data_IF_293965282639
#
_entry.id   IF_293965282639
#
_cell.length_a   1.000
_cell.length_b   1.000
_cell.length_c   1.000
_cell.angle_alpha   90.00
_cell.angle_beta   90.00
_cell.angle_gamma   90.00
#
_symmetry.space_group_name_H-M   'P 1'
#
loop_
_entity.id
_entity.type
_entity.pdbx_description
1 polymer ?
#
# COMPACT_ATOMS: atom_id res chain seq x y z
N UNK A 1 9.72 -16.63 -11.45
CA UNK A 1 10.84 -17.73 -11.86
C UNK A 1 10.90 -18.24 -13.19
N UNK A 2 10.12 -18.22 -14.01
CA UNK A 2 10.49 -18.48 -15.35
C UNK A 2 11.43 -17.12 -16.14
N UNK A 3 11.27 -15.83 -15.86
CA UNK A 3 12.16 -14.91 -16.09
C UNK A 3 13.34 -14.74 -15.50
N UNK A 4 13.36 -15.08 -14.07
CA UNK A 4 14.78 -15.58 -13.40
C UNK A 4 15.89 -16.69 -14.18
N UNK A 5 14.75 -18.07 -14.64
CA UNK A 5 15.69 -18.60 -15.03
C UNK A 5 16.40 -18.21 -16.69
N UNK A 6 15.40 -17.54 -17.20
CA UNK A 6 15.74 -17.43 -18.55
C UNK A 6 16.81 -15.79 -18.89
N UNK A 7 16.28 -15.47 -17.74
CA UNK A 7 17.33 -13.74 -18.14
C UNK A 7 18.36 -13.62 -16.96
N UNK A 8 18.19 -14.25 -15.95
CA UNK A 8 19.73 -14.23 -15.11
C UNK A 8 20.85 -15.63 -15.24
N UNK A 9 19.90 -16.18 -15.78
CA UNK A 9 20.73 -17.67 -15.76
C UNK A 9 21.76 -18.31 -14.47
N UNK A 10 20.54 -18.56 -13.76
CA UNK A 10 20.78 -18.75 -12.02
C UNK A 10 21.45 -20.48 -12.47
N UNK A 11 21.69 -20.96 -11.38
CA UNK A 11 22.09 -22.54 -11.40
C UNK A 11 20.92 -23.18 -10.61
N UNK A 12 20.17 -22.24 -10.05
CA UNK A 12 18.62 -23.15 -9.84
C UNK A 12 17.93 -22.03 -9.14
N UNK A 13 16.45 -22.23 -9.69
CA UNK A 13 15.54 -21.31 -8.45
C UNK A 13 14.39 -22.45 -8.40
N UNK A 14 14.10 -22.06 -6.87
CA UNK A 14 12.85 -22.22 -6.09
C UNK A 14 12.20 -22.22 -6.30
N UNK A 15 11.18 -22.05 -6.57
CA UNK A 15 10.04 -21.84 -7.05
C UNK A 15 8.60 -21.87 -5.64
N UNK A 16 8.26 -21.38 -4.58
CA UNK A 16 7.75 -21.75 -3.39
C UNK A 16 6.18 -21.40 -3.85
N UNK A 17 5.32 -21.85 -3.76
CA UNK A 17 3.64 -21.85 -4.16
C UNK A 17 3.22 -22.65 -3.30
N UNK A 18 2.32 -22.12 -2.55
CA UNK A 18 1.10 -22.85 -0.82
C UNK A 18 -0.04 -22.98 -1.65
N UNK A 19 -0.37 -22.62 -3.53
CA UNK A 19 -1.64 -22.85 -3.51
C UNK A 19 -1.51 -23.91 -4.61
N UNK A 20 -2.61 -24.27 -5.41
CA UNK A 20 -2.66 -25.58 -6.30
C UNK A 20 -2.05 -24.94 -7.81
N UNK A 21 -1.66 -23.59 -7.64
CA UNK A 21 -1.10 -22.80 -8.97
C UNK A 21 0.29 -23.76 -8.63
N UNK A 22 0.89 -24.44 -7.98
CA UNK A 22 2.17 -24.88 -7.86
C UNK A 22 2.06 -25.82 -9.04
N UNK A 23 1.08 -26.94 -9.42
CA UNK A 23 0.85 -27.61 -10.27
C UNK A 23 0.85 -27.05 -11.60
N UNK A 24 0.52 -25.92 -12.34
CA UNK A 24 0.36 -25.48 -13.16
C UNK A 24 2.12 -24.42 -13.51
N UNK A 25 2.35 -23.99 -12.53
CA UNK A 25 3.77 -23.75 -12.32
C UNK A 25 4.96 -24.70 -12.94
N UNK A 26 4.43 -25.73 -12.63
CA UNK A 26 5.25 -27.30 -12.87
C UNK A 26 4.74 -27.56 -14.60
N UNK A 27 3.62 -27.35 -14.85
CA UNK A 27 3.74 -27.36 -16.09
C UNK A 27 4.42 -26.40 -16.96
N UNK A 28 4.13 -25.40 -16.56
CA UNK A 28 5.03 -23.70 -17.41
C UNK A 28 6.62 -24.34 -17.49
N UNK A 29 6.83 -24.30 -16.40
CA UNK A 29 8.19 -24.79 -16.14
C UNK A 29 8.66 -25.72 -17.21
N UNK A 30 8.10 -27.09 -17.44
CA UNK A 30 8.57 -27.90 -18.32
C UNK A 30 8.09 -27.59 -20.22
N UNK A 31 6.66 -26.45 -20.31
CA UNK A 31 6.93 -26.34 -21.18
C UNK A 31 7.37 -25.18 -21.89
N UNK A 32 8.26 -24.55 -20.60
CA UNK A 32 9.51 -23.81 -21.31
C UNK A 32 10.54 -24.46 -21.21
N UNK A 33 10.80 -25.67 -21.12
CA UNK A 33 12.76 -26.18 -21.15
C UNK A 33 13.16 -25.80 -19.95
N UNK A 34 12.49 -25.29 -18.78
CA UNK A 34 13.06 -24.73 -16.99
C UNK A 34 13.29 -25.72 -16.61
N UNK A 35 13.03 -27.43 -16.55
CA UNK A 35 12.86 -27.93 -15.96
C UNK A 35 14.62 -28.61 -14.75
N UNK A 36 15.61 -28.33 -15.80
CA UNK A 36 17.05 -28.51 -15.10
C UNK A 36 17.06 -27.22 -14.26
N UNK A 37 16.55 -26.20 -14.15
CA UNK A 37 16.93 -24.73 -13.55
C UNK A 37 16.08 -24.15 -12.70
N UNK A 38 14.30 -24.72 -12.28
CA UNK A 38 13.62 -24.74 -11.77
C UNK A 38 12.95 -25.75 -11.05
N UNK A 39 13.20 -25.54 -9.39
CA UNK A 39 12.68 -26.64 -8.73
C UNK A 39 11.26 -25.43 -8.31
N UNK A 40 10.05 -26.38 -8.75
CA UNK A 40 8.78 -26.10 -7.87
C UNK A 40 8.56 -26.60 -6.50
N UNK A 41 8.55 -26.24 -5.34
CA UNK A 41 8.21 -26.50 -4.55
C UNK A 41 6.68 -26.22 -3.73
N UNK A 42 5.88 -26.95 -3.41
CA UNK A 42 4.80 -26.72 -3.24
C UNK A 42 4.11 -26.35 -1.56
N UNK A 43 4.13 -25.29 -1.15
CA UNK A 43 4.04 -25.67 0.55
C UNK A 43 4.05 -24.04 0.48
N UNK A 44 3.76 -24.37 2.21
CA UNK A 44 3.76 -22.49 2.90
C UNK A 44 5.70 -22.36 2.83
N UNK A 45 5.78 -21.13 2.82
CA UNK A 45 7.53 -20.44 3.03
C UNK A 45 7.67 -20.85 4.47
N UNK A 46 7.00 -21.13 5.46
CA UNK A 46 6.83 -21.06 6.53
C UNK A 46 6.70 -22.79 7.02
N UNK A 47 6.74 -23.46 6.16
CA UNK A 47 6.53 -24.77 6.17
C UNK A 47 7.56 -25.69 5.81
N UNK A 48 8.16 -25.27 4.69
CA UNK A 48 9.26 -25.54 3.45
C UNK A 48 10.66 -25.16 4.13
N UNK A 49 11.38 -26.17 3.91
CA UNK A 49 12.76 -26.42 3.97
C UNK A 49 13.60 -26.23 2.69
N UNK A 50 14.37 -25.45 2.18
CA UNK A 50 15.05 -25.54 0.95
C UNK A 50 16.65 -26.33 1.24
N UNK A 51 16.78 -26.94 0.41
CA UNK A 51 17.97 -27.72 0.68
C UNK A 51 19.92 -26.93 0.99
N UNK A 52 19.50 -25.88 0.55
CA UNK A 52 20.99 -24.68 0.59
C UNK A 52 20.52 -22.74 0.80
N UNK A 53 20.85 -22.37 1.22
CA UNK A 53 20.81 -20.93 1.08
C UNK A 53 20.90 -20.38 -0.14
N UNK A 54 20.16 -19.18 -0.45
CA UNK A 54 19.60 -18.70 -2.15
C UNK A 54 20.45 -17.40 -1.70
N UNK A 55 21.33 -16.88 -3.48
CA UNK A 55 21.65 -15.45 -3.58
C UNK A 55 20.57 -14.34 -3.54
N UNK A 56 19.71 -14.38 -4.01
CA UNK A 56 18.94 -13.63 -4.09
C UNK A 56 16.72 -14.23 -3.74
N UNK A 57 16.19 -12.99 -3.03
CA UNK A 57 14.96 -13.51 -2.92
C UNK A 57 14.45 -12.90 -3.40
N UNK A 58 13.04 -13.40 -4.79
CA UNK A 58 12.21 -12.61 -5.04
C UNK A 58 10.40 -12.71 -4.99
N UNK A 59 10.17 -11.70 -4.37
CA UNK A 59 8.59 -11.89 -4.21
C UNK A 59 8.13 -10.67 -4.34
N UNK A 60 6.32 -10.69 -5.22
CA UNK A 60 5.48 -9.95 -4.68
C UNK A 60 4.54 -9.97 -3.95
N UNK A 61 5.21 -9.49 -2.94
CA UNK A 61 4.20 -9.53 -1.79
C UNK A 61 3.23 -8.16 -1.39
N UNK A 62 3.30 -6.92 -1.97
CA UNK A 62 2.31 -5.87 -1.94
C UNK A 62 1.12 -5.93 -2.20
N UNK A 63 0.28 -6.06 -1.19
CA UNK A 63 -1.31 -6.01 -0.75
C UNK A 63 -1.57 -4.46 -1.35
N UNK A 64 -3.07 -4.51 -0.39
CA UNK A 64 -3.42 -3.00 -1.03
C UNK A 64 -2.63 -1.63 0.38
N UNK A 65 -2.75 -0.88 -0.08
CA UNK A 65 -2.07 0.18 1.01
C UNK A 65 -0.51 -0.24 1.52
N UNK A 66 -0.08 -0.98 1.01
CA UNK A 66 1.36 -1.85 0.86
C UNK A 66 1.11 -3.47 2.34
N UNK A 67 0.73 -3.49 3.17
CA UNK A 67 0.78 -4.11 3.91
C UNK A 67 -0.40 -5.22 3.99
N UNK A 68 -1.46 -4.76 4.09
CA UNK A 68 -2.86 -5.58 3.20
C UNK A 68 -2.39 -6.90 3.11
N UNK A 69 -3.42 -8.09 4.00
CA UNK A 69 -3.33 -9.32 3.50
C UNK A 69 -1.63 -9.98 4.27
N UNK A 70 -1.19 -9.08 4.61
CA UNK A 70 0.10 -9.33 5.23
C UNK A 70 1.85 -10.50 4.55
N UNK A 71 1.39 -10.85 3.29
CA UNK A 71 2.18 -11.61 2.57
C UNK A 71 3.60 -10.97 3.05
N UNK A 72 4.25 -9.99 3.19
CA UNK A 72 5.71 -9.42 3.48
C UNK A 72 5.83 -10.28 4.90
N UNK A 73 5.10 -11.16 5.77
CA UNK A 73 5.78 -11.56 6.96
C UNK A 73 6.55 -12.93 6.45
N UNK A 74 5.68 -14.10 5.15
CA UNK A 74 6.27 -14.92 4.73
C UNK A 74 7.48 -14.75 3.76
N UNK A 75 7.89 -13.34 3.24
CA UNK A 75 8.84 -13.35 2.75
C UNK A 75 9.82 -12.76 4.10
N UNK A 76 9.54 -12.08 5.03
CA UNK A 76 10.89 -11.98 5.77
C UNK A 76 10.98 -13.42 6.31
N UNK A 77 10.34 -14.19 6.90
CA UNK A 77 10.49 -15.18 7.13
C UNK A 77 11.30 -16.27 6.26
N UNK A 78 10.94 -16.03 4.68
CA UNK A 78 11.86 -17.11 3.91
C UNK A 78 13.36 -15.97 4.13
N UNK A 79 13.31 -14.94 4.40
CA UNK A 79 14.74 -14.43 4.23
C UNK A 79 15.12 -14.38 5.11
N UNK A 80 14.92 -14.87 6.66
CA UNK A 80 15.58 -14.83 7.54
C UNK A 80 16.31 -16.27 7.84
N UNK A 81 15.69 -17.45 7.09
CA UNK A 81 15.77 -19.21 6.97
C UNK A 81 16.73 -19.34 5.54
N UNK A 82 16.63 -18.46 4.61
CA UNK A 82 17.03 -19.53 3.32
C UNK A 82 18.02 -18.22 2.36
N UNK A 83 17.83 -16.84 3.16
CA UNK A 83 18.60 -15.78 2.24
C UNK A 83 20.07 -15.58 3.11
N UNK A 84 20.88 -15.43 2.04
CA UNK A 84 22.62 -15.84 2.69
C UNK A 84 23.21 -14.37 3.39
N UNK A 85 24.24 -14.45 4.29
CA UNK A 85 24.46 -13.16 4.44
C UNK A 85 25.21 -12.31 3.23
N UNK A 86 24.59 -10.97 3.07
CA UNK A 86 24.73 -10.01 2.08
C UNK A 86 24.05 -10.56 0.94
N UNK A 87 23.14 -11.90 0.56
CA UNK A 87 22.38 -12.18 -0.57
C UNK A 87 21.22 -10.60 -0.76
N UNK A 88 20.72 -10.70 -1.51
CA UNK A 88 19.99 -9.47 -2.21
C UNK A 88 18.04 -9.78 -2.36
N UNK A 89 17.39 -8.77 -1.82
CA UNK A 89 15.82 -8.45 -1.99
C UNK A 89 15.22 -8.07 -3.05
N UNK A 90 14.49 -8.81 -3.56
CA UNK A 90 13.98 -7.56 -4.77
C UNK A 90 12.27 -8.00 -4.71
N UNK A 91 11.52 -6.92 -3.90
CA UNK A 91 11.98 -5.21 -3.79
C UNK A 91 13.01 -5.32 -2.51
N UNK A 92 13.89 -4.37 -2.69
CA UNK A 92 14.67 -4.37 -1.85
C UNK A 92 14.17 -3.25 -0.45
N UNK A 93 13.36 -2.27 -0.95
CA UNK A 93 12.87 -1.54 -0.13
C UNK A 93 10.86 -1.17 -0.70
N UNK A 94 10.22 -0.67 0.57
CA UNK A 94 9.14 -0.51 0.23
C UNK A 94 8.75 0.95 0.92
N UNK A 95 7.89 1.72 0.51
CA UNK A 95 7.48 3.16 0.95
C UNK A 95 5.67 3.23 0.74
N UNK A 96 4.93 3.18 2.08
CA UNK A 96 4.25 3.81 1.79
C UNK A 96 3.54 5.25 1.68
N UNK A 97 3.11 5.56 0.46
CA UNK A 97 3.08 7.31 0.17
C UNK A 97 1.45 7.83 0.23
N UNK A 98 1.77 8.86 1.55
CA UNK A 98 0.35 9.52 1.50
C UNK A 98 0.30 11.02 0.98
N UNK A 99 -1.18 11.28 0.34
CA UNK A 99 -1.61 13.27 0.41
C UNK A 99 -2.85 12.88 0.17
N UNK A 100 -2.98 14.41 0.94
CA UNK A 100 -4.43 14.79 1.08
C UNK A 100 -4.97 14.91 -0.21
N UNK A 101 -6.35 14.94 -0.71
CA UNK A 101 -6.67 15.02 -1.61
C UNK A 101 -8.43 15.50 -2.01
N UNK A 102 -8.83 16.08 -2.69
CA UNK A 102 -9.80 16.14 -3.44
C UNK A 102 -10.63 14.70 -3.74
N UNK A 103 -12.05 14.75 -3.77
CA UNK A 103 -12.74 13.48 -4.16
C UNK A 103 -13.79 14.11 -4.59
N UNK A 104 -13.79 15.25 -5.01
CA UNK A 104 -15.40 15.57 -5.58
C UNK A 104 -16.21 14.59 -6.11
N UNK A 105 -15.96 13.97 -7.10
CA UNK A 105 -16.94 12.88 -7.60
C UNK A 105 -17.34 11.64 -7.03
N UNK A 106 -16.57 11.64 -6.04
CA UNK A 106 -17.01 10.32 -5.02
C UNK A 106 -17.67 10.43 -4.07
N UNK A 107 -17.53 11.71 -3.62
CA UNK A 107 -18.56 12.46 -2.90
C UNK A 107 -19.65 12.66 -3.04
N UNK A 108 -19.78 13.24 -4.45
CA UNK A 108 -20.78 13.49 -5.09
C UNK A 108 -21.70 12.37 -5.29
N UNK A 109 -21.41 11.24 -5.85
CA UNK A 109 -21.73 10.25 -6.34
C UNK A 109 -22.47 9.34 -4.62
N UNK A 110 -21.86 9.52 -3.28
CA UNK A 110 -21.95 8.99 -2.26
C UNK A 110 -22.86 9.31 -1.57
N UNK A 111 -23.02 10.67 -1.60
CA UNK A 111 -23.13 11.69 -0.45
C UNK A 111 -24.04 12.87 -0.60
N UNK A 112 -23.69 13.41 -1.82
CA UNK A 112 -24.55 14.69 -2.73
C UNK A 112 -25.97 14.27 -3.30
N UNK A 113 -25.70 12.64 -3.67
CA UNK A 113 -27.21 12.21 -4.66
C UNK A 113 -27.98 11.99 -3.16
N UNK A 114 -27.89 12.04 -2.36
CA UNK A 114 -29.23 11.82 -1.44
C UNK A 114 -29.63 12.87 -1.00
N UNK A 115 -28.86 14.18 -1.40
CA UNK A 115 -29.85 15.43 -0.97
C UNK A 115 -31.59 15.67 -1.97
N UNK A 116 -31.06 14.84 -3.30
CA UNK A 116 -32.69 15.53 -4.17
C UNK A 116 -32.30 14.44 -5.36
N UNK A 117 -32.80 13.27 -5.18
CA UNK A 117 -32.82 11.96 -6.32
C UNK A 117 -34.39 12.44 -6.89
N UNK A 118 -34.56 12.37 -7.84
CA UNK A 118 -35.90 12.25 -8.63
C UNK A 118 -36.83 13.26 -7.83
N UNK A 119 -35.77 14.03 -7.62
CA UNK A 119 -36.57 15.50 -6.96
C UNK A 119 -36.67 15.24 -5.53
N UNK A 120 -37.37 14.47 -4.79
CA UNK A 120 -37.67 14.26 -3.75
C UNK A 120 -36.48 14.22 -2.85
N UNK A 121 -36.49 14.37 -1.36
CA UNK A 121 -35.50 14.79 -0.26
C UNK A 121 -35.13 13.57 0.53
N UNK A 122 -34.19 12.96 0.32
CA UNK A 122 -33.30 11.74 0.83
C UNK A 122 -32.33 12.07 1.74
N UNK A 123 -32.08 12.93 1.99
CA UNK A 123 -30.91 13.85 3.29
C UNK A 123 -31.21 12.66 4.56
N UNK A 124 -32.59 12.34 5.06
CA UNK A 124 -32.53 11.51 6.22
C UNK A 124 -31.39 9.82 6.14
N UNK A 125 -31.41 9.75 4.81
CA UNK A 125 -30.29 8.65 4.58
C UNK A 125 -29.42 8.58 4.50
N UNK A 126 -28.19 10.55 4.82
CA UNK A 126 -27.30 10.36 4.57
C UNK A 126 -26.41 10.02 5.29
N UNK A 127 -26.34 10.08 6.68
CA UNK A 127 -26.12 9.15 7.35
C UNK A 127 -25.26 7.59 7.58
N UNK A 128 -26.32 7.44 7.10
CA UNK A 128 -26.35 5.73 6.57
C UNK A 128 -25.54 5.18 5.25
N UNK A 129 -25.59 6.40 4.41
CA UNK A 129 -24.66 6.43 3.19
C UNK A 129 -23.31 6.23 3.68
N UNK A 130 -23.23 7.35 4.78
CA UNK A 130 -21.72 7.81 5.62
C UNK A 130 -20.99 6.53 6.11
N UNK A 131 -22.01 6.00 6.77
CA UNK A 131 -21.73 4.72 7.84
C UNK A 131 -21.22 3.77 6.26
N UNK A 132 -22.05 3.50 5.15
CA UNK A 132 -21.57 2.13 4.28
C UNK A 132 -20.44 2.68 3.31
N UNK A 133 -20.43 3.75 2.71
CA UNK A 133 -19.15 4.12 1.56
C UNK A 133 -17.68 4.72 2.68
N UNK A 134 -17.90 5.18 4.02
CA UNK A 134 -16.83 6.18 4.27
C UNK A 134 -16.22 5.00 5.44
N UNK A 135 -16.58 4.31 6.21
CA UNK A 135 -16.30 3.34 7.02
C UNK A 135 -15.23 3.09 7.19
N UNK A 136 -15.07 2.05 5.50
CA UNK A 136 -13.78 1.59 4.93
C UNK A 136 -13.00 2.26 3.93
N UNK A 137 -11.73 1.71 3.89
CA UNK A 137 -11.09 2.24 2.56
C UNK A 137 -12.00 2.26 1.62
N UNK A 138 -12.28 3.17 0.16
CA UNK A 138 -12.18 2.62 -1.15
C UNK A 138 -10.67 2.31 -1.16
N UNK A 139 -10.56 0.82 -2.05
CA UNK A 139 -10.04 0.18 -2.67
C UNK A 139 -9.96 0.15 -4.20
N UNK A 140 -8.80 0.62 -4.74
CA UNK A 140 -8.54 0.66 -6.41
C UNK A 140 -9.25 1.56 -7.02
N UNK A 141 -8.95 2.80 -5.79
CA UNK A 141 -9.35 4.11 -6.18
C UNK A 141 -8.53 4.40 -7.33
N UNK A 142 -8.71 4.94 -8.62
CA UNK A 142 -8.50 5.66 -9.49
C UNK A 142 -8.20 7.59 -8.94
N UNK A 143 -6.70 7.96 -8.68
CA UNK A 143 -6.55 9.14 -8.44
C UNK A 143 -5.58 9.86 -9.53
N UNK A 144 -6.71 11.05 -10.06
CA UNK A 144 -5.90 12.11 -11.15
C UNK A 144 -4.94 12.88 -9.97
N UNK A 145 -3.48 13.14 -10.78
CA UNK A 145 -2.64 14.15 -10.58
C UNK A 145 -3.17 15.39 -9.80
N UNK A 146 -3.94 15.84 -10.22
CA UNK A 146 -5.12 17.56 -10.03
C UNK A 146 -6.03 17.13 -9.07
N UNK A 147 -6.38 16.36 -8.34
CA UNK A 147 -7.04 15.83 -7.18
C UNK A 147 -5.64 16.23 -5.70
N UNK A 148 -4.52 15.87 -6.11
CA UNK A 148 -3.56 15.93 -5.17
C UNK A 148 -3.42 18.00 -4.59
N UNK A 149 -3.52 18.08 -2.98
CA UNK A 149 -4.10 19.42 -2.61
C UNK A 149 -2.34 19.74 -1.87
N UNK A 150 -1.54 19.00 -1.84
CA UNK A 150 -0.10 19.18 -1.40
C UNK A 150 0.98 18.16 -2.32
N UNK A 151 2.00 18.40 -2.34
CA UNK A 151 3.43 17.45 -2.36
C UNK A 151 2.82 16.17 -1.44
N UNK A 152 2.98 14.59 -2.18
CA UNK A 152 2.66 13.51 -1.06
C UNK A 152 3.87 13.14 -0.40
N UNK A 153 3.68 13.04 1.07
CA UNK A 153 4.75 12.22 1.30
C UNK A 153 5.27 10.69 1.95
N UNK A 154 5.98 9.82 1.95
CA UNK A 154 6.25 8.87 2.60
C UNK A 154 6.07 8.87 4.04
N UNK A 155 5.08 8.15 4.46
CA UNK A 155 4.86 8.02 6.25
C UNK A 155 5.34 6.90 6.80
N UNK A 156 5.67 5.54 5.94
CA UNK A 156 6.04 4.54 6.43
C UNK A 156 7.24 3.95 5.16
N UNK A 157 8.27 3.56 5.89
CA UNK A 157 9.30 3.17 4.97
C UNK A 157 9.86 2.09 5.50
N UNK A 158 9.91 0.95 4.46
CA UNK A 158 10.22 -0.81 4.94
C UNK A 158 11.76 -0.65 4.10
N UNK A 159 13.08 -0.86 4.88
CA UNK A 159 13.88 -1.62 4.68
C UNK A 159 14.06 -3.03 4.81
N UNK A 160 14.00 -4.29 3.73
CA UNK A 160 13.30 -5.27 3.27
C UNK A 160 14.70 -6.39 3.79
N UNK A 161 16.14 -5.83 4.17
CA UNK A 161 16.88 -6.07 4.79
C UNK A 161 16.87 -6.16 6.03
N UNK A 162 16.59 -5.17 6.93
CA UNK A 162 16.36 -4.59 8.29
C UNK A 162 15.59 -5.21 9.10
N UNK A 163 14.04 -5.05 8.64
CA UNK A 163 12.56 -4.67 8.80
C UNK A 163 12.33 -6.14 9.32
N UNK A 164 11.68 -6.65 10.28
CA UNK A 164 11.53 -7.60 11.69
C UNK A 164 9.74 -8.16 11.38
N UNK A 165 9.36 -9.18 11.66
CA UNK A 165 8.14 -9.04 11.56
C UNK A 165 7.51 -9.07 12.81
N UNK A 166 7.86 -8.73 14.25
CA UNK A 166 7.64 -7.76 15.27
C UNK A 166 6.78 -6.26 14.78
N UNK A 167 8.09 -5.40 14.03
CA UNK A 167 7.49 -4.38 13.27
C UNK A 167 6.61 -4.24 12.80
N UNK A 168 5.85 -5.21 11.81
CA UNK A 168 4.39 -5.37 11.32
C UNK A 168 3.42 -5.24 12.12
N UNK A 169 3.29 -5.47 13.52
CA UNK A 169 2.21 -5.44 14.49
C UNK A 169 1.79 -4.03 14.56
N UNK A 170 2.50 -3.13 14.30
CA UNK A 170 2.04 -1.63 14.89
C UNK A 170 3.21 -0.95 14.04
N UNK A 171 2.81 0.18 13.19
CA UNK A 171 3.86 0.67 12.32
C UNK A 171 3.33 2.46 12.80
N UNK A 172 4.06 3.21 12.37
CA UNK A 172 3.83 4.70 12.87
C UNK A 172 4.18 5.58 12.04
N UNK A 173 3.71 6.58 11.36
CA UNK A 173 4.20 7.43 10.10
C UNK A 173 3.75 8.94 11.03
N UNK A 174 4.73 9.85 10.44
CA UNK A 174 3.68 11.20 10.45
C UNK A 174 4.18 11.67 9.59
N UNK A 175 3.31 13.03 9.17
CA UNK A 175 2.75 14.02 7.78
C UNK A 175 2.76 15.12 8.04
N UNK A 176 3.67 15.73 7.05
CA UNK A 176 2.96 17.45 7.47
C UNK A 176 3.08 17.70 5.90
N UNK A 177 1.96 18.49 5.45
CA UNK A 177 1.64 18.94 4.16
C UNK A 177 1.35 20.40 3.95
N UNK A 178 2.20 21.04 3.45
CA UNK A 178 1.76 22.84 2.88
C UNK A 178 0.72 22.81 1.86
N UNK A 179 -0.43 22.77 1.56
CA UNK A 179 -1.37 22.95 0.58
C UNK A 179 -0.73 23.73 -0.56
N UNK A 180 -1.19 23.56 -1.64
CA UNK A 180 -0.59 23.78 -3.14
C UNK A 180 -1.54 24.58 -3.60
N UNK A 181 -2.79 24.15 -3.26
CA UNK A 181 -3.95 24.66 -3.80
C UNK A 181 -5.06 24.54 -3.04
N UNK A 182 -6.01 25.33 -3.58
CA UNK A 182 -7.28 25.83 -2.80
C UNK A 182 -8.25 25.07 -3.24
N UNK A 183 -9.09 24.09 -1.80
CA UNK A 183 -10.00 23.10 -2.73
C UNK A 183 -10.26 22.56 -1.27
N UNK A 184 -11.53 21.19 -1.22
CA UNK A 184 -11.74 20.89 -0.58
C UNK A 184 -11.20 19.10 -0.06
N UNK A 185 -10.72 19.38 1.08
CA UNK A 185 -9.89 18.19 2.02
C UNK A 185 -11.32 17.26 1.95
N UNK A 186 -11.08 16.08 1.06
CA UNK A 186 -12.14 14.94 1.36
C UNK A 186 -11.69 13.70 2.20
N UNK A 187 -10.78 13.71 2.02
CA UNK A 187 -9.46 12.79 2.57
C UNK A 187 -8.01 12.18 1.99
N UNK A 188 -7.33 11.14 2.22
CA UNK A 188 -6.25 11.19 2.14
C UNK A 188 -6.31 9.91 0.75
N UNK A 189 -5.99 9.87 0.33
CA UNK A 189 -5.35 9.08 -0.63
C UNK A 189 -3.94 8.69 -0.36
N UNK A 190 -3.66 7.02 -0.63
CA UNK A 190 -2.24 6.11 -0.43
C UNK A 190 -2.02 5.49 -1.51
N UNK A 191 -0.61 5.34 -2.08
CA UNK A 191 -0.17 4.29 -2.43
C UNK A 191 1.20 3.82 -1.93
N UNK A 192 1.62 3.11 -2.76
CA UNK A 192 3.29 2.61 -2.13
C UNK A 192 4.06 2.94 -3.42
N UNK A 193 5.23 2.65 -2.95
CA UNK A 193 6.62 2.33 -4.03
C UNK A 193 7.74 1.67 -3.86
N UNK A 194 8.05 0.75 -4.42
CA UNK A 194 8.96 -0.18 -4.20
C UNK A 194 10.62 -0.21 -4.90
N UNK A 195 11.49 -0.55 -4.51
CA UNK A 195 12.25 -0.12 -4.94
C UNK A 195 13.04 -1.62 -5.35
N UNK A 196 13.97 -1.81 -6.25
CA UNK A 196 14.93 -3.06 -6.98
C UNK A 196 16.49 -2.44 -7.01
N UNK A 197 17.18 -3.10 -5.74
CA UNK A 197 18.57 -2.60 -5.71
C UNK A 197 19.46 -3.55 -7.11
N UNK A 198 20.21 -2.79 -7.74
CA UNK A 198 21.08 -3.10 -8.31
C UNK A 198 21.97 -4.36 -8.12
N UNK A 199 22.49 -5.01 -9.15
CA UNK A 199 23.26 -5.91 -8.36
C UNK A 199 24.84 -5.37 -8.97
N UNK A 200 24.61 -4.21 -9.59
CA UNK A 200 26.42 -3.82 -10.07
C UNK A 200 26.19 -2.57 -8.53
N UNK A 201 27.67 -2.71 -9.00
CA UNK A 201 27.99 -1.79 -7.55
C UNK A 201 27.92 -0.26 -8.02
N UNK A 202 27.43 0.26 -7.40
CA UNK A 202 26.74 2.13 -7.28
C UNK A 202 25.62 1.92 -8.73
N UNK A 203 25.06 1.14 -9.20
CA UNK A 203 23.95 1.11 -10.18
C UNK A 203 22.67 1.75 -9.21
N UNK A 204 21.95 1.91 -10.24
CA UNK A 204 20.24 2.89 -9.09
C UNK A 204 19.71 2.13 -9.26
N UNK A 205 18.90 1.64 -8.48
CA UNK A 205 17.91 1.03 -8.05
C UNK A 205 16.75 1.32 -9.71
N UNK A 206 15.76 0.20 -9.61
CA UNK A 206 14.91 0.25 -10.49
C UNK A 206 14.08 0.40 -9.53
N UNK A 207 12.63 1.70 -9.80
CA UNK A 207 11.65 1.68 -8.91
C UNK A 207 10.08 1.01 -9.73
N UNK A 208 9.57 0.44 -8.73
CA UNK A 208 8.24 0.45 -9.09
C UNK A 208 6.81 1.50 -8.37
N UNK A 209 6.36 2.62 -8.97
CA UNK A 209 5.65 3.41 -8.22
C UNK A 209 4.34 3.34 -8.67
N UNK A 210 3.50 3.35 -7.69
CA UNK A 210 1.33 2.69 -7.62
C UNK A 210 1.01 4.24 -7.34
N UNK A 211 1.53 5.25 -7.97
CA UNK A 211 1.09 6.40 -7.32
C UNK A 211 0.59 7.34 -8.77
N UNK A 212 -0.23 7.72 -8.45
CA UNK A 212 -0.87 8.93 -9.83
C UNK A 212 -0.40 9.38 -10.59
N UNK A 213 1.01 9.53 -10.68
CA UNK A 213 1.82 10.02 -11.48
C UNK A 213 2.84 9.29 -12.65
N UNK A 214 2.61 8.11 -12.33
CA UNK A 214 2.92 6.73 -13.21
C UNK A 214 1.92 5.98 -13.88
N UNK A 215 2.43 5.10 -14.94
CA UNK A 215 1.85 3.91 -15.10
C UNK A 215 1.07 3.22 -14.51
N UNK A 216 -0.44 3.27 -14.87
CA UNK A 216 -1.96 2.57 -13.96
C UNK A 216 -1.69 1.12 -13.72
N UNK A 217 -1.15 0.91 -12.24
CA UNK A 217 -1.60 -0.65 -11.76
C UNK A 217 -2.57 -1.12 -11.88
N UNK A 218 -2.46 -2.43 -11.49
CA UNK A 218 -3.96 -3.13 -10.81
C UNK A 218 -3.89 -2.91 -9.56
N UNK A 219 -3.14 -2.43 -8.34
CA UNK A 219 -3.34 -1.94 -7.13
C UNK A 219 -4.18 -0.26 -7.38
N UNK A 220 -3.71 0.58 -8.09
CA UNK A 220 -4.60 1.62 -8.10
C UNK A 220 -4.05 2.39 -6.73
N UNK A 221 -4.63 3.33 -6.62
CA UNK A 221 -4.83 3.91 -5.22
C UNK A 221 -5.65 3.18 -4.05
N UNK A 222 -5.39 4.13 -2.93
CA UNK A 222 -6.46 3.94 -1.66
C UNK A 222 -6.64 5.05 -1.37
N UNK A 223 -8.17 5.47 -0.94
CA UNK A 223 -9.19 6.67 -1.02
C UNK A 223 -9.60 6.14 0.87
N UNK A 224 -8.87 7.20 1.85
CA UNK A 224 -9.72 7.23 2.60
C UNK A 224 -10.59 8.90 3.56
N UNK A 225 -11.62 8.68 3.47
CA UNK A 225 -12.85 9.64 3.15
C UNK A 225 -13.24 10.19 4.45
N UNK A 226 -12.54 11.61 4.75
CA UNK A 226 -13.51 12.05 5.87
C UNK A 226 -14.75 11.89 6.29
N UNK A 227 -15.21 12.04 7.30
CA UNK A 227 -16.69 12.09 7.67
C UNK A 227 -17.38 13.33 6.93
N UNK A 228 -16.79 14.37 7.11
CA UNK A 228 -16.70 15.97 6.70
C UNK A 228 -15.54 16.58 5.79
N UNK A 229 -15.81 16.90 4.53
CA UNK A 229 -14.73 17.51 3.97
C UNK A 229 -14.57 18.71 4.42
N UNK A 230 -13.06 19.26 4.25
CA UNK A 230 -12.65 20.76 4.96
C UNK A 230 -12.77 21.40 3.79
N UNK A 231 -13.25 22.46 3.84
CA UNK A 231 -12.20 23.82 2.99
C UNK A 231 -11.08 23.90 3.03
N UNK A 232 -10.20 24.02 2.23
CA UNK A 232 -8.57 24.41 2.42
C UNK A 232 -8.28 25.45 1.48
N UNK A 233 -7.06 26.23 1.75
CA UNK A 233 -6.50 27.18 1.30
C UNK A 233 -4.83 27.31 1.08
N UNK A 234 -4.85 27.61 -0.20
CA UNK A 234 -2.86 27.92 -0.52
C UNK A 234 -2.00 27.92 0.70
N UNK A 235 -1.26 27.68 1.24
CA UNK A 235 -0.14 27.63 2.45
C UNK A 235 -0.87 27.24 3.91
N UNK A 236 -2.31 27.00 3.75
CA UNK A 236 -2.68 25.69 4.98
C UNK A 236 -1.96 24.85 5.16
N UNK A 237 -1.69 24.39 6.53
CA UNK A 237 -0.67 23.33 7.14
C UNK A 237 -1.66 22.17 7.79
N UNK A 238 -1.71 21.15 6.64
CA UNK A 238 -2.38 19.84 7.46
C UNK A 238 -0.81 19.10 8.59
N UNK A 239 -1.08 18.47 9.37
CA UNK A 239 0.01 17.67 10.25
C UNK A 239 -0.86 16.63 10.94
N UNK A 240 0.17 15.34 11.04
CA UNK A 240 -0.60 14.47 12.12
C UNK A 240 -0.19 13.45 11.39
N UNK A 241 -0.35 11.97 12.19
CA UNK A 241 0.36 10.97 12.39
C UNK A 241 -0.23 9.93 11.42
N UNK A 242 -0.17 8.89 10.97
CA UNK A 242 -0.56 7.82 10.66
C UNK A 242 -0.09 6.55 11.44
N UNK A 243 -1.22 5.28 11.50
CA UNK A 243 -0.73 4.14 12.46
C UNK A 243 -1.69 2.70 11.86
N UNK A 244 -0.88 2.15 11.48
CA UNK A 244 -1.00 0.87 10.79
C UNK A 244 -1.34 -0.55 11.62
N UNK A 245 -2.73 -0.86 12.53
CA UNK A 245 -2.47 -2.22 13.34
C UNK A 245 -3.00 -3.17 12.60
N UNK A 246 -2.00 -3.99 12.76
CA UNK A 246 -2.37 -5.54 12.43
C UNK A 246 -3.41 -6.64 13.35
N UNK A 247 -4.48 -6.85 13.19
CA UNK A 247 -5.48 -7.53 13.99
C UNK A 247 -4.51 -8.99 14.35
N UNK A 248 -5.07 -8.63 15.56
CA UNK A 248 -4.10 -10.31 16.14
C UNK A 248 -5.03 -11.24 16.00
N UNK A 249 -6.48 -11.55 15.58
CA UNK A 249 -6.35 -12.66 15.34
C UNK A 249 -6.88 -12.96 13.72
N UNK A 250 -7.18 -12.03 13.53
CA UNK A 250 -7.42 -12.16 11.61
C UNK A 250 -6.53 -10.99 11.24
N UNK A 251 -4.78 -12.37 11.20
CA UNK A 251 -3.77 -11.47 11.05
C UNK A 251 -3.48 -11.10 9.14
N UNK A 252 -4.36 -11.19 8.29
CA UNK A 252 -4.19 -10.46 7.18
C UNK A 252 -5.52 -9.00 7.34
N UNK A 253 -5.92 -8.94 8.30
CA UNK A 253 -6.61 -7.68 8.48
C UNK A 253 -5.43 -6.41 9.44
N UNK A 254 -5.54 -5.43 9.22
CA UNK A 254 -5.67 -4.31 9.91
C UNK A 254 -6.42 -2.99 9.67
N UNK A 255 -5.75 -2.32 10.39
CA UNK A 255 -6.49 -0.98 10.96
C UNK A 255 -5.80 0.04 10.60
N UNK A 256 -6.54 0.86 9.65
CA UNK A 256 -5.43 2.47 9.47
C UNK A 256 -6.23 3.55 10.01
N UNK A 257 -5.36 3.90 11.25
CA UNK A 257 -5.58 5.21 11.74
C UNK A 257 -4.85 6.24 11.52
N UNK A 258 -5.96 7.33 11.38
CA UNK A 258 -5.73 8.86 10.95
C UNK A 258 -5.72 9.76 11.95
N UNK A 259 -5.26 11.08 12.55
CA UNK A 259 -4.70 11.77 13.30
C UNK A 259 -4.28 12.71 12.44
N UNK A 260 -5.33 14.13 12.67
CA UNK A 260 -4.76 15.02 11.59
C UNK A 260 -5.02 16.27 12.32
N UNK A 261 -4.57 17.69 11.68
CA UNK A 261 -4.48 19.35 12.30
C UNK A 261 -4.22 19.82 11.61
N UNK A 262 -5.30 20.86 11.15
CA UNK A 262 -5.74 21.62 9.85
C UNK A 262 -5.46 23.18 10.77
N UNK A 263 -4.08 23.48 10.21
CA UNK A 263 -4.13 25.10 10.90
C UNK A 263 -4.13 26.09 9.76
N UNK A 264 -5.19 27.05 9.70
CA UNK A 264 -5.36 27.87 8.63
C UNK A 264 -4.03 28.81 8.82
N UNK A 265 -3.38 29.54 7.13
CA UNK A 265 -2.83 30.60 7.51
C UNK A 265 -3.33 31.65 7.45
N UNK A 266 -4.61 32.10 7.49
CA UNK A 266 -5.07 33.61 6.81
C UNK A 266 -6.09 33.77 8.78
N UNK A 267 -6.19 32.42 9.58
CA UNK A 267 -7.14 32.81 10.53
C UNK A 267 -6.69 33.20 11.73
N UNK A 268 -6.95 34.26 12.72
CA UNK A 268 -6.41 34.14 14.17
C UNK A 268 -5.91 33.12 14.50
N UNK A 269 -5.45 32.54 15.65
CA UNK A 269 -4.64 32.00 16.29
C UNK A 269 -5.54 30.77 16.67
N UNK A 270 -7.06 30.41 16.82
CA UNK A 270 -7.67 29.70 17.21
C UNK A 270 -8.54 28.77 16.12
N UNK A 271 -8.22 29.18 15.26
CA UNK A 271 -9.45 28.03 14.14
C UNK A 271 -8.42 26.31 13.57
N UNK A 272 -7.85 26.01 14.73
CA UNK A 272 -7.31 24.77 14.47
C UNK A 272 -8.63 23.71 14.32
N UNK A 273 -8.33 22.89 13.07
CA UNK A 273 -9.64 21.58 12.91
C UNK A 273 -8.86 20.69 13.25
N UNK A 274 -8.88 19.55 14.55
CA UNK A 274 -8.55 18.42 14.41
C UNK A 274 -9.51 17.11 14.20
N UNK A 275 -8.66 15.98 13.55
CA UNK A 275 -9.80 15.03 13.57
C UNK A 275 -9.18 13.71 13.64
N UNK A 276 -9.82 12.77 14.06
CA UNK A 276 -9.63 11.55 13.83
C UNK A 276 -9.80 10.15 13.29
N UNK A 277 -9.64 9.02 12.40
CA UNK A 277 -11.05 8.51 11.96
C UNK A 277 -9.63 7.32 12.02
N UNK A 278 -10.52 5.55 12.34
CA UNK A 278 -9.93 4.74 12.13
C UNK A 278 -10.83 4.10 10.68
N UNK A 279 -9.76 3.40 10.03
CA UNK A 279 -10.20 2.73 8.48
C UNK A 279 -9.72 1.13 8.76
N UNK A 280 -10.84 0.25 9.33
CA UNK A 280 -10.71 -1.07 9.42
C UNK A 280 -10.54 -1.98 7.58
N UNK A 281 -9.57 -2.47 7.78
CA UNK A 281 -9.45 -2.98 6.40
C UNK A 281 -9.74 -4.66 6.54
N UNK A 282 -10.59 -5.10 5.83
CA UNK A 282 -10.64 -6.29 5.71
C UNK A 282 -11.49 -7.10 4.41
N UNK A 283 -11.55 -7.66 4.01
CA UNK A 283 -12.73 -8.58 2.62
C UNK A 283 -13.80 -9.04 3.46
#
# INVERSE_FOLDING_TARGET
SLFCAQLAQPSVVYAVEASSMAEYTRQLVKQNGCEEVVTVLQGRAEELELPEQVDVLVSEWMGNCLLFEFMVESVLLARDRWLRDGGVMWPSSAALTLVPCQADSYYAEKMSFWERPYGLDFTPLQPLAQQEFFTKPKFSHHMEPEDCLAASCNVICLDMHAVQVSDLEEMKGEFHFCMEKSGVFHGFTAWFTVQFESLEMGGAPVELNTGPNSEPTHWKQTLFMLDRPVSVNVGDVLSGTVSLHRNPVWRRHMTVTLHWNINNSKSDADSCQVGTKSFPMWR
#
